data_IF_482987986433
#
_entry.id   IF_482987986433
#
_cell.length_a   1.000
_cell.length_b   1.000
_cell.length_c   1.000
_cell.angle_alpha   90.00
_cell.angle_beta   90.00
_cell.angle_gamma   90.00
#
_symmetry.space_group_name_H-M   'P 1'
#
loop_
_entity.id
_entity.type
_entity.pdbx_description
1 polymer ?
#
# COMPACT_ATOMS: atom_id res chain seq x y z
N UNK A 1 -11.94 -2.40 -2.54
CA UNK A 1 -11.61 -1.45 -3.45
C UNK A 1 -10.80 -0.18 -2.63
N UNK A 2 -9.56 0.48 -3.22
CA UNK A 2 -8.80 1.21 -2.11
C UNK A 2 -9.15 2.71 -2.17
N UNK A 3 -9.56 3.06 -0.54
CA UNK A 3 -10.59 3.90 -0.90
C UNK A 3 -9.40 5.17 -1.11
N UNK A 4 -9.38 6.45 -2.35
CA UNK A 4 -8.21 6.83 -3.05
C UNK A 4 -8.59 8.57 -1.82
N UNK A 5 -7.28 8.72 -1.54
CA UNK A 5 -6.92 10.06 -0.67
C UNK A 5 -6.98 10.84 -1.28
N UNK A 6 -7.72 12.24 -0.54
CA UNK A 6 -7.36 13.23 -1.67
C UNK A 6 -6.29 14.23 -1.26
N UNK A 7 -5.41 14.69 -1.77
CA UNK A 7 -4.07 15.49 -0.74
C UNK A 7 -4.82 17.22 -0.91
N UNK A 8 -3.89 17.55 0.19
CA UNK A 8 -3.97 18.94 0.23
C UNK A 8 -3.11 19.92 -1.23
N UNK A 9 -3.72 20.82 -1.88
CA UNK A 9 -2.41 21.71 -2.62
C UNK A 9 -1.62 22.02 -2.46
N UNK A 10 -0.59 21.41 -3.01
CA UNK A 10 1.03 21.91 -3.30
C UNK A 10 1.05 23.44 -3.13
N UNK A 11 1.80 23.42 -2.12
CA UNK A 11 2.16 25.23 -1.30
C UNK A 11 3.70 25.84 -2.55
N UNK A 12 3.51 26.34 -3.25
CA UNK A 12 5.12 27.08 -3.70
C UNK A 12 6.04 27.48 -2.71
N UNK A 13 7.65 26.87 -2.97
CA UNK A 13 8.32 26.40 -4.21
C UNK A 13 7.78 25.27 -4.03
N UNK A 14 7.62 24.52 -5.53
CA UNK A 14 7.07 23.32 -5.15
C UNK A 14 8.52 21.73 -4.80
N UNK A 15 7.88 21.47 -4.49
CA UNK A 15 9.13 20.41 -3.78
C UNK A 15 10.21 19.71 -4.69
N UNK A 16 11.19 19.46 -4.62
CA UNK A 16 12.02 18.40 -5.83
C UNK A 16 11.36 17.26 -6.13
N UNK A 17 11.46 17.40 -7.37
CA UNK A 17 10.87 15.93 -8.09
C UNK A 17 9.52 16.11 -8.37
N UNK A 18 8.68 17.41 -7.92
CA UNK A 18 7.31 17.41 -8.02
C UNK A 18 6.96 17.91 -9.55
N UNK A 19 6.41 16.86 -10.36
CA UNK A 19 6.11 17.00 -11.57
C UNK A 19 4.36 17.46 -12.10
N UNK A 20 4.18 18.70 -12.49
CA UNK A 20 2.66 19.14 -12.48
C UNK A 20 1.95 18.48 -13.30
N UNK A 21 2.81 17.66 -14.79
CA UNK A 21 2.11 17.08 -15.42
C UNK A 21 1.74 15.33 -15.29
N UNK A 22 2.58 15.20 -14.08
CA UNK A 22 2.62 13.73 -13.37
C UNK A 22 1.23 13.22 -12.53
N UNK A 23 0.32 12.32 -12.57
CA UNK A 23 -0.78 12.22 -11.73
C UNK A 23 -0.83 11.42 -11.29
N UNK A 24 -1.57 11.13 -10.07
CA UNK A 24 -1.54 9.44 -8.88
C UNK A 24 -2.83 9.61 -8.35
N UNK A 25 -3.18 7.99 -9.26
CA UNK A 25 -4.51 7.88 -8.84
C UNK A 25 -4.66 6.92 -7.82
N UNK A 26 -4.29 6.78 -6.54
CA UNK A 26 -4.20 6.53 -5.25
C UNK A 26 -4.57 8.05 -4.91
N UNK A 27 -4.81 9.08 -5.24
CA UNK A 27 -4.68 10.34 -4.71
C UNK A 27 -5.49 11.12 -5.67
N UNK A 28 -6.88 11.01 -6.43
CA UNK A 28 -7.71 11.40 -6.89
C UNK A 28 -7.06 12.15 -8.21
N UNK A 29 -6.01 11.70 -8.63
CA UNK A 29 -5.49 12.19 -10.14
C UNK A 29 -4.65 13.71 -9.23
N UNK A 30 -3.79 14.04 -8.12
CA UNK A 30 -3.20 14.91 -7.56
C UNK A 30 -2.28 15.37 -8.43
N UNK A 31 -1.41 16.22 -8.91
CA UNK A 31 -0.19 16.43 -8.94
C UNK A 31 0.93 16.14 -8.56
N UNK A 32 2.11 15.85 -9.48
CA UNK A 32 3.24 15.67 -7.98
C UNK A 32 3.98 14.72 -8.94
N UNK A 33 3.64 13.49 -8.85
CA UNK A 33 3.93 12.24 -9.00
C UNK A 33 2.76 11.19 -9.36
N UNK A 34 3.31 9.86 -10.04
CA UNK A 34 2.66 9.12 -10.66
C UNK A 34 2.63 7.90 -9.79
N UNK A 35 1.61 6.90 -9.56
CA UNK A 35 0.99 6.01 -8.61
C UNK A 35 2.67 4.89 -8.04
N UNK A 36 3.10 5.12 -9.08
CA UNK A 36 4.47 4.47 -9.10
C UNK A 36 5.57 4.40 -8.19
N UNK A 37 5.26 6.02 -7.60
CA UNK A 37 6.17 6.56 -6.65
C UNK A 37 5.44 7.10 -5.83
N UNK A 38 3.92 7.05 -5.44
CA UNK A 38 3.42 7.10 -4.71
C UNK A 38 3.87 6.00 -2.99
N UNK A 39 4.60 6.89 -2.25
CA UNK A 39 4.76 6.17 -0.57
C UNK A 39 3.59 5.56 0.10
N UNK A 40 2.70 6.27 -0.08
CA UNK A 40 1.30 6.12 0.68
C UNK A 40 1.12 4.64 0.29
N UNK A 41 0.51 4.65 -0.92
CA UNK A 41 0.27 3.24 -1.64
C UNK A 41 1.23 2.30 -1.68
N UNK A 42 2.61 2.64 -1.79
CA UNK A 42 3.68 1.32 -1.59
C UNK A 42 3.03 1.16 -0.07
N UNK A 43 3.11 1.60 1.00
CA UNK A 43 2.87 1.13 2.13
C UNK A 43 1.77 0.62 2.38
N UNK A 44 0.62 0.32 1.96
CA UNK A 44 -0.94 0.43 2.32
C UNK A 44 -0.07 -1.16 1.53
N UNK A 45 -0.33 -1.20 0.24
CA UNK A 45 0.28 -2.46 -0.37
C UNK A 45 0.98 -3.52 0.42
N UNK A 46 2.29 -2.91 0.95
CA UNK A 46 2.86 -3.61 2.01
C UNK A 46 1.70 -4.20 3.21
N UNK A 47 1.83 -3.21 3.86
CA UNK A 47 0.26 -3.51 4.93
C UNK A 47 -0.81 -5.04 4.76
N UNK A 48 -1.41 -4.72 3.66
CA UNK A 48 -2.04 -5.51 2.83
C UNK A 48 -1.38 -7.12 2.68
N UNK A 49 -0.11 -7.12 2.11
CA UNK A 49 0.97 -8.49 2.34
C UNK A 49 1.07 -9.05 3.50
N UNK A 50 1.46 -8.11 4.38
CA UNK A 50 1.79 -8.67 6.05
C UNK A 50 0.49 -9.12 6.66
N UNK A 51 -0.49 -8.17 6.50
CA UNK A 51 -1.72 -8.99 6.66
C UNK A 51 -2.14 -10.33 5.94
N UNK A 52 -1.65 -10.64 5.22
CA UNK A 52 -2.62 -11.47 4.33
C UNK A 52 -1.51 -12.75 5.07
N UNK A 53 0.02 -12.48 4.98
CA UNK A 53 1.01 -13.58 5.70
C UNK A 53 0.57 -13.76 7.20
N UNK A 54 -0.01 -12.89 7.60
CA UNK A 54 -0.13 -13.00 9.29
C UNK A 54 -1.54 -13.85 9.10
N UNK A 55 -2.50 -13.72 8.52
CA UNK A 55 -3.40 -15.13 8.31
C UNK A 55 -3.06 -16.41 8.17
N UNK A 56 -2.00 -17.11 7.33
CA UNK A 56 -1.50 -17.86 6.72
C UNK A 56 -1.17 -18.17 7.86
N UNK A 57 0.07 -17.15 9.00
CA UNK A 57 0.84 -18.22 9.75
C UNK A 57 0.35 -18.45 11.04
N UNK A 58 -1.30 -17.93 11.07
CA UNK A 58 -2.17 -18.12 12.03
C UNK A 58 -3.03 -19.56 12.11
N UNK A 59 -2.82 -20.37 10.80
CA UNK A 59 -3.03 -21.98 10.93
C UNK A 59 -2.74 -22.72 11.81
N UNK A 60 -3.36 -22.61 12.90
CA UNK A 60 -2.43 -24.18 14.10
C UNK A 60 -2.56 -25.77 13.27
N UNK A 61 -1.31 -26.03 12.75
CA UNK A 61 -1.01 -27.21 12.81
C UNK A 61 -1.92 -28.15 13.34
N UNK A 62 -2.99 -28.37 12.73
CA UNK A 62 -4.00 -29.72 13.68
C UNK A 62 -4.09 -30.50 12.59
N UNK A 63 -3.33 -31.80 12.98
CA UNK A 63 -3.80 -33.46 12.37
C UNK A 63 -2.41 -34.07 11.71
N UNK A 64 -1.48 -35.14 12.19
CA UNK A 64 -1.86 -35.69 13.00
C UNK A 64 -0.65 -36.23 13.62
N UNK A 65 -0.34 -36.62 14.88
CA UNK A 65 0.81 -37.36 15.96
C UNK A 65 -0.05 -38.70 15.91
N UNK A 66 0.41 -39.38 14.87
CA UNK A 66 0.11 -40.96 15.01
C UNK A 66 1.49 -41.44 16.32
N UNK A 67 0.80 -42.16 17.26
CA UNK A 67 1.36 -42.49 18.76
C UNK A 67 1.50 -44.04 17.50
N UNK A 68 2.86 -44.69 17.11
CA UNK A 68 3.33 -45.74 16.23
C UNK A 68 3.58 -46.82 17.81
N UNK A 69 3.35 -47.96 17.70
CA UNK A 69 3.32 -49.32 18.91
C UNK A 69 4.33 -49.59 19.24
#
# INVERSE_FOLDING_TARGET
MVEPRPLPPAKQPYPPGFDMNARCDYHVGSPGHHIEDCRVFKLKVQELIDLQLTLFKKEPHSGMVTPSP
#
